data_IF_449418484037
#
_entry.id   IF_449418484037
#
_cell.length_a   1.000
_cell.length_b   1.000
_cell.length_c   1.000
_cell.angle_alpha   90.00
_cell.angle_beta   90.00
_cell.angle_gamma   90.00
#
_symmetry.space_group_name_H-M   'P 1'
#
loop_
_entity.id
_entity.type
_entity.pdbx_description
1 polymer ?
#
# COMPACT_ATOMS: atom_id res chain seq x y z
N UNK A 1 -18.29 -9.88 14.16
CA UNK A 1 -19.30 -8.84 14.27
C UNK A 1 -18.60 -7.65 15.16
N UNK A 2 -18.49 -6.71 14.51
CA UNK A 2 -17.91 -5.67 15.09
C UNK A 2 -18.59 -4.72 15.58
N UNK A 3 -18.78 -3.64 16.39
CA UNK A 3 -19.58 -2.23 16.75
C UNK A 3 -18.83 -0.93 16.74
N UNK A 4 -19.38 -0.16 16.43
CA UNK A 4 -18.39 1.14 16.47
C UNK A 4 -19.72 2.10 17.07
N UNK A 5 -19.14 2.68 18.38
CA UNK A 5 -20.10 3.22 19.23
C UNK A 5 -19.32 4.54 19.55
N UNK A 6 -20.47 6.25 19.50
CA UNK A 6 -19.80 7.15 19.89
C UNK A 6 -21.20 7.92 19.33
N UNK A 7 -20.89 9.44 19.44
CA UNK A 7 -21.63 10.35 19.45
C UNK A 7 -21.93 10.64 18.13
N UNK A 8 -23.24 11.12 17.60
CA UNK A 8 -23.89 11.81 16.13
C UNK A 8 -22.45 12.74 15.84
N UNK A 9 -21.77 12.85 14.29
CA UNK A 9 -21.19 14.01 13.19
C UNK A 9 -19.20 13.10 13.89
N UNK A 10 -19.22 12.41 15.17
CA UNK A 10 -18.04 12.48 15.55
C UNK A 10 -17.14 11.44 14.36
N UNK A 11 -17.55 11.05 13.19
CA UNK A 11 -17.01 10.29 11.90
C UNK A 11 -17.25 9.04 12.12
N UNK A 12 -18.40 8.49 12.76
CA UNK A 12 -17.98 6.90 12.29
C UNK A 12 -18.53 6.29 10.87
N UNK A 13 -18.92 6.98 10.81
CA UNK A 13 -19.77 6.96 8.76
C UNK A 13 -18.16 7.36 8.07
N UNK A 14 -17.80 7.85 8.14
CA UNK A 14 -16.23 8.36 7.58
C UNK A 14 -15.20 7.23 7.89
N UNK A 15 -15.25 6.18 9.19
CA UNK A 15 -14.11 5.60 9.39
C UNK A 15 -14.45 4.47 8.55
N UNK A 16 -15.87 4.05 8.85
CA UNK A 16 -16.43 2.64 8.24
C UNK A 16 -16.50 2.92 6.34
N UNK A 17 -16.47 4.43 6.05
CA UNK A 17 -16.02 4.36 4.44
C UNK A 17 -14.92 4.64 4.07
N UNK A 18 -13.86 4.85 4.92
CA UNK A 18 -12.50 4.62 4.36
C UNK A 18 -12.11 3.22 4.02
N UNK A 19 -12.70 2.12 5.10
CA UNK A 19 -12.45 0.60 5.01
C UNK A 19 -12.88 0.20 4.01
N UNK A 20 -14.54 0.61 3.61
CA UNK A 20 -15.02 0.47 2.47
C UNK A 20 -14.22 0.55 1.20
N UNK A 21 -13.65 1.98 1.12
CA UNK A 21 -12.87 2.11 -0.10
C UNK A 21 -11.38 1.33 0.17
N UNK A 22 -10.94 1.34 1.33
CA UNK A 22 -10.15 0.11 0.59
C UNK A 22 -10.36 -1.15 0.34
N UNK A 23 -11.72 -1.58 0.98
CA UNK A 23 -12.05 -2.70 0.45
C UNK A 23 -12.20 -2.41 -1.11
N UNK A 24 -13.21 -1.71 -1.70
CA UNK A 24 -13.42 -1.65 -2.87
C UNK A 24 -12.07 -1.00 -3.81
N UNK A 25 -10.76 -0.62 -3.23
CA UNK A 25 -9.32 -0.90 -4.22
C UNK A 25 -8.95 -2.20 -3.89
N UNK A 26 -9.25 -3.19 -3.20
CA UNK A 26 -8.31 -3.85 -3.41
C UNK A 26 -9.70 -4.80 -3.90
N UNK A 27 -10.50 -5.42 -3.97
CA UNK A 27 -11.33 -6.13 -4.60
C UNK A 27 -12.28 -5.54 -5.87
N UNK A 28 -12.15 -4.55 -6.81
CA UNK A 28 -12.50 -4.00 -7.99
C UNK A 28 -11.74 -3.97 -8.68
N UNK A 29 -11.94 -3.54 -9.95
CA UNK A 29 -11.20 -3.61 -11.23
C UNK A 29 -10.47 -2.76 -11.61
N UNK A 30 -10.40 -1.88 -10.71
CA UNK A 30 -8.95 -0.67 -10.74
C UNK A 30 -9.80 0.32 -9.20
N UNK A 31 -8.58 1.20 -8.79
CA UNK A 31 -8.47 2.46 -8.03
C UNK A 31 -9.80 3.41 -8.03
N UNK A 32 -9.74 3.59 -9.66
CA UNK A 32 -10.44 4.55 -10.26
C UNK A 32 -11.75 4.17 -9.68
N UNK A 33 -12.60 3.20 -10.21
CA UNK A 33 -13.82 3.01 -10.25
C UNK A 33 -13.99 2.87 -8.09
N UNK A 34 -13.06 2.54 -7.60
CA UNK A 34 -13.14 2.75 -5.99
C UNK A 34 -13.41 4.01 -5.66
N UNK A 35 -12.73 4.58 -6.48
CA UNK A 35 -12.56 6.55 -6.32
C UNK A 35 -14.42 7.20 -6.55
N UNK A 36 -15.26 6.37 -7.51
CA UNK A 36 -16.62 6.91 -8.04
C UNK A 36 -17.73 6.17 -6.87
N UNK A 37 -17.27 5.19 -6.95
CA UNK A 37 -17.77 3.96 -6.12
C UNK A 37 -18.87 4.23 -4.80
N UNK A 38 -20.10 4.25 -4.38
CA UNK A 38 -20.79 4.47 -3.69
C UNK A 38 -20.90 5.89 -3.09
N UNK A 39 -20.91 7.11 -4.33
CA UNK A 39 -21.22 8.30 -4.45
C UNK A 39 -19.88 9.00 -3.96
N UNK A 40 -18.57 8.53 -4.08
CA UNK A 40 -17.57 9.36 -3.43
C UNK A 40 -17.21 10.31 -4.20
N UNK A 41 -17.19 10.26 -5.83
CA UNK A 41 -17.00 11.35 -6.82
C UNK A 41 -16.06 11.52 -6.91
N UNK A 42 -14.84 10.96 -7.83
CA UNK A 42 -13.53 10.99 -7.39
C UNK A 42 -13.01 11.37 -6.84
N UNK A 43 -11.16 11.20 -6.65
CA UNK A 43 -10.25 10.85 -5.38
C UNK A 43 -10.30 12.58 -4.65
N UNK A 44 -10.55 13.60 -5.77
CA UNK A 44 -10.27 14.92 -5.48
C UNK A 44 -10.98 15.18 -4.00
N UNK A 45 -12.40 13.96 -4.23
CA UNK A 45 -13.43 14.64 -3.32
C UNK A 45 -13.29 13.89 -2.02
N UNK A 46 -12.60 13.15 -1.78
CA UNK A 46 -11.57 12.03 -1.06
C UNK A 46 -11.06 12.95 -0.35
N UNK A 47 -9.87 13.23 -0.88
CA UNK A 47 -8.93 13.82 -0.47
C UNK A 47 -9.00 14.97 0.22
N UNK A 48 -8.35 15.30 1.49
CA UNK A 48 -8.16 17.06 1.76
C UNK A 48 -8.17 18.05 1.15
N UNK A 49 -8.87 18.81 1.78
CA UNK A 49 -9.25 20.05 0.78
C UNK A 49 -8.05 20.89 0.66
N UNK A 50 -8.09 21.66 -0.57
CA UNK A 50 -6.59 22.35 -0.72
C UNK A 50 -5.04 21.56 -0.97
N UNK A 51 -5.10 20.02 -0.68
CA UNK A 51 -3.94 19.10 -1.06
C UNK A 51 -4.18 18.95 -2.03
N UNK A 52 -3.19 18.19 -2.60
CA UNK A 52 -2.62 17.30 -3.89
C UNK A 52 -1.69 16.32 -3.51
N UNK A 53 -1.74 15.63 -2.03
CA UNK A 53 -0.93 15.31 -1.62
C UNK A 53 -1.70 13.80 -1.70
N UNK A 54 -0.96 12.40 -1.66
CA UNK A 54 -1.69 10.78 -2.25
C UNK A 54 -2.25 10.69 -1.15
N UNK A 55 -3.72 10.21 -0.70
CA UNK A 55 -4.21 9.43 0.01
C UNK A 55 -3.58 7.75 0.38
N UNK A 56 -3.19 7.76 1.93
CA UNK A 56 -2.44 6.99 2.39
C UNK A 56 -2.94 5.87 3.56
N UNK A 57 -3.26 4.97 3.54
CA UNK A 57 -3.43 3.88 4.03
C UNK A 57 -2.00 2.99 4.77
N UNK A 58 -2.21 2.64 5.74
CA UNK A 58 -1.29 1.60 6.63
C UNK A 58 -1.97 1.12 7.42
N UNK A 59 -2.24 -0.07 7.11
CA UNK A 59 -3.08 -1.61 7.85
C UNK A 59 -2.13 -2.47 8.40
N UNK A 60 -1.76 -2.40 10.05
CA UNK A 60 -1.40 -3.83 10.70
C UNK A 60 -2.07 -5.05 10.56
N UNK A 61 -1.76 -5.89 9.70
CA UNK A 61 -3.13 -7.00 9.99
C UNK A 61 -2.06 -8.69 10.18
N UNK A 62 -2.89 -9.51 10.68
CA UNK A 62 -2.48 -11.04 10.97
C UNK A 62 -3.32 -11.26 9.70
N UNK A 63 -2.82 -12.35 8.86
CA UNK A 63 -3.71 -13.45 8.09
C UNK A 63 -4.33 -14.68 8.56
N UNK A 64 -3.84 -15.00 9.49
CA UNK A 64 -4.60 -15.36 10.42
C UNK A 64 -4.49 -15.62 11.64
N UNK A 65 -4.72 -15.93 12.84
CA UNK A 65 -4.45 -16.73 14.08
C UNK A 65 -3.08 -16.10 14.56
N UNK A 66 -1.97 -16.59 14.82
CA UNK A 66 -0.68 -16.33 15.49
C UNK A 66 0.07 -16.31 14.41
N UNK A 67 0.04 -15.86 12.65
CA UNK A 67 0.27 -15.83 11.52
C UNK A 67 1.23 -14.24 12.28
N UNK A 68 2.50 -14.27 11.27
CA UNK A 68 3.30 -12.87 11.54
C UNK A 68 2.76 -11.73 11.17
N UNK A 69 2.38 -10.93 11.90
CA UNK A 69 1.83 -9.47 11.23
C UNK A 69 2.35 -8.66 10.40
N UNK A 70 1.53 -8.25 9.35
CA UNK A 70 2.07 -8.08 7.79
C UNK A 70 1.85 -6.57 8.48
N UNK A 71 2.59 -5.49 7.67
CA UNK A 71 2.20 -4.06 7.53
C UNK A 71 2.04 -3.66 6.17
N UNK A 72 0.67 -3.77 5.78
CA UNK A 72 0.04 -3.00 4.32
C UNK A 72 0.68 -1.25 4.25
N UNK A 73 0.92 -0.98 2.99
CA UNK A 73 1.12 0.35 2.90
C UNK A 73 0.59 0.41 1.81
N UNK A 74 -0.55 1.44 1.72
CA UNK A 74 -0.50 1.53 -0.40
C UNK A 74 -1.12 3.35 -0.28
N UNK A 75 -0.62 3.80 -1.35
CA UNK A 75 -0.56 5.51 -1.99
C UNK A 75 -1.21 5.52 -2.86
N UNK A 76 -2.25 6.26 -2.77
CA UNK A 76 -3.43 6.22 -4.66
C UNK A 76 -3.12 8.09 -4.53
N UNK A 77 -3.21 8.17 -5.85
CA UNK A 77 -3.03 9.45 -6.54
C UNK A 77 -3.66 9.93 -7.11
N UNK A 78 -4.03 10.77 -8.19
CA UNK A 78 -3.89 11.59 -9.61
C UNK A 78 -3.09 11.99 -10.45
N UNK A 79 -2.63 11.66 -12.25
CA UNK A 79 -2.08 11.34 -12.70
C UNK A 79 -2.51 13.32 -13.63
N UNK A 80 -1.88 13.29 -14.39
CA UNK A 80 -1.76 14.28 -15.09
C UNK A 80 -3.19 14.72 -15.84
N UNK A 81 -3.67 13.81 -15.85
CA UNK A 81 -5.24 13.92 -16.46
C UNK A 81 -6.57 13.58 -15.26
N UNK A 82 -6.02 13.78 -14.19
CA UNK A 82 -6.72 13.07 -12.61
C UNK A 82 -7.56 11.99 -13.13
N UNK A 83 -6.52 11.13 -13.61
CA UNK A 83 -6.87 9.49 -13.41
C UNK A 83 -6.49 8.72 -12.08
N UNK A 84 -7.24 8.52 -11.23
CA UNK A 84 -6.91 7.90 -10.08
C UNK A 84 -5.55 6.59 -10.19
N UNK A 85 -4.66 6.45 -9.59
CA UNK A 85 -3.87 5.13 -9.91
C UNK A 85 -3.18 5.10 -8.16
N UNK A 86 -2.45 3.72 -8.33
CA UNK A 86 -1.39 3.61 -7.29
C UNK A 86 -0.19 4.24 -7.42
N UNK A 87 0.24 5.09 -6.54
CA UNK A 87 1.30 5.75 -6.38
C UNK A 87 2.29 4.83 -6.02
N UNK A 88 1.62 4.28 -4.82
CA UNK A 88 3.18 3.66 -3.61
C UNK A 88 2.50 2.30 -3.27
N UNK A 89 2.49 1.21 -3.59
CA UNK A 89 2.42 -0.30 -2.58
C UNK A 89 3.35 -0.81 -1.81
N UNK A 90 3.39 -1.61 -0.75
CA UNK A 90 3.98 -1.73 0.37
C UNK A 90 3.44 -2.97 1.34
N UNK A 91 4.36 -3.99 1.15
CA UNK A 91 3.87 -5.23 2.43
C UNK A 91 5.42 -5.13 2.94
N UNK A 92 5.45 -5.27 4.20
CA UNK A 92 6.55 -5.78 5.30
C UNK A 92 5.87 -6.92 6.32
N UNK A 93 6.51 -7.15 6.75
CA UNK A 93 6.74 -8.52 7.75
C UNK A 93 7.87 -8.93 8.66
N UNK A 94 8.28 -8.84 9.65
CA UNK A 94 9.16 -9.43 10.42
C UNK A 94 8.85 -10.52 10.19
N UNK A 95 10.68 -11.37 9.85
CA UNK A 95 11.26 -12.57 9.68
C UNK A 95 11.11 -13.27 11.01
N UNK A 96 11.22 -15.02 11.38
CA UNK A 96 10.74 -15.60 12.28
C UNK A 96 11.77 -15.47 13.24
N UNK A 97 11.60 -14.86 14.54
CA UNK A 97 12.63 -14.98 15.30
C UNK A 97 13.21 -13.87 15.26
N UNK A 98 13.11 -12.97 14.31
CA UNK A 98 13.40 -11.60 14.88
C UNK A 98 12.46 -10.86 15.92
N UNK A 99 13.43 -10.64 16.61
CA UNK A 99 12.99 -9.11 17.67
C UNK A 99 13.25 -7.96 17.66
N UNK A 100 13.97 -7.39 17.12
CA UNK A 100 14.69 -6.35 16.67
C UNK A 100 14.63 -5.42 15.23
N UNK A 101 15.25 -4.03 15.05
CA UNK A 101 15.55 -3.85 13.64
C UNK A 101 13.87 -3.78 12.73
N UNK A 102 14.38 -2.86 11.84
CA UNK A 102 12.97 -3.09 11.03
C UNK A 102 12.54 -3.82 10.31
N UNK A 103 11.06 -3.96 10.20
CA UNK A 103 10.46 -4.95 9.14
C UNK A 103 11.08 -5.34 8.02
N UNK A 104 11.27 -6.57 7.08
CA UNK A 104 11.43 -6.89 5.65
C UNK A 104 10.51 -5.77 4.79
N UNK A 105 10.36 -6.01 4.24
CA UNK A 105 9.98 -5.63 2.79
C UNK A 105 10.01 -6.65 1.87
N UNK A 106 8.58 -7.43 1.27
CA UNK A 106 8.75 -8.73 0.17
C UNK A 106 7.54 -8.47 -0.91
N UNK A 107 6.97 -6.71 -1.04
CA UNK A 107 6.85 -6.09 -1.97
C UNK A 107 6.93 -4.92 -1.81
N UNK A 108 7.32 -4.28 -3.14
CA UNK A 108 7.25 -3.03 -3.25
C UNK A 108 7.29 -2.68 -4.90
N UNK A 109 6.00 -1.60 -4.85
CA UNK A 109 5.69 -1.19 -6.37
C UNK A 109 5.85 0.25 -6.23
N UNK A 110 5.88 0.99 -6.90
CA UNK A 110 5.95 2.50 -7.17
C UNK A 110 5.43 2.42 -8.88
N UNK A 111 4.01 2.98 -8.97
CA UNK A 111 3.34 3.55 -10.13
C UNK A 111 3.24 2.63 -11.17
N UNK A 112 3.19 1.09 -10.31
CA UNK A 112 2.39 -0.52 -10.95
C UNK A 112 3.85 -1.28 -11.41
N UNK A 113 5.27 -0.40 -11.24
CA UNK A 113 6.32 -1.25 -11.37
C UNK A 113 7.35 -1.41 -10.10
N UNK A 114 7.59 -3.02 -10.14
CA UNK A 114 8.11 -3.16 -8.60
C UNK A 114 9.07 -4.54 -8.70
N UNK A 115 8.98 -4.82 -6.95
CA UNK A 115 9.52 -6.22 -6.67
C UNK A 115 8.43 -6.75 -6.27
N UNK A 116 7.94 -8.14 -6.01
CA UNK A 116 8.09 -9.11 -5.14
C UNK A 116 9.13 -10.30 -4.74
N UNK A 117 9.12 -10.77 -3.71
CA UNK A 117 9.45 -11.86 -3.12
C UNK A 117 8.77 -12.86 -2.96
N UNK A 118 9.03 -14.08 -3.27
CA UNK A 118 8.37 -15.43 -2.29
C UNK A 118 9.11 -15.75 -1.33
N UNK A 119 8.61 -15.97 -0.17
CA UNK A 119 8.79 -16.74 0.71
C UNK A 119 9.77 -15.70 1.82
N UNK A 120 10.38 -16.55 3.22
CA UNK A 120 10.87 -16.16 4.67
C UNK A 120 11.78 -15.95 4.34
N UNK A 121 12.97 -15.60 3.50
CA UNK A 121 14.37 -16.02 3.56
C UNK A 121 14.98 -14.41 2.48
N UNK A 122 14.18 -14.43 1.50
CA UNK A 122 14.77 -13.31 0.41
C UNK A 122 13.88 -11.90 0.71
N UNK A 123 13.90 -10.56 0.25
CA UNK A 123 14.99 -10.30 0.48
C UNK A 123 15.19 -9.18 0.79
N UNK A 124 15.23 -7.53 0.74
CA UNK A 124 15.59 -6.50 1.15
C UNK A 124 15.22 -5.67 2.66
N UNK A 125 15.74 -5.49 3.37
CA UNK A 125 15.71 -4.29 4.66
C UNK A 125 16.10 -3.54 3.85
N UNK A 126 15.10 -2.19 3.96
CA UNK A 126 15.27 -0.56 3.53
C UNK A 126 14.83 0.11 4.62
N UNK A 127 16.57 0.45 5.23
CA UNK A 127 16.78 1.38 6.08
C UNK A 127 16.02 3.00 6.04
N UNK A 128 15.60 3.50 4.59
CA UNK A 128 15.16 4.18 4.59
C UNK A 128 13.99 4.49 3.54
N UNK A 129 13.11 5.38 3.78
CA UNK A 129 11.65 5.16 3.08
C UNK A 129 12.30 5.57 1.54
N UNK A 130 11.85 4.92 0.49
CA UNK A 130 11.75 5.00 -0.99
C UNK A 130 10.94 5.76 -1.63
N UNK A 131 11.08 7.87 -1.20
CA UNK A 131 10.37 8.22 -1.20
C UNK A 131 9.99 8.80 -2.79
N UNK A 132 11.34 8.91 -3.89
CA UNK A 132 11.56 9.05 -5.19
C UNK A 132 12.05 8.17 -5.62
N UNK A 133 11.32 8.37 -7.13
CA UNK A 133 11.44 7.16 -8.63
C UNK A 133 13.24 7.45 -8.81
N UNK A 134 14.12 8.28 -8.36
CA UNK A 134 15.05 7.81 -8.90
C UNK A 134 16.07 7.18 -7.50
N UNK A 135 15.59 6.95 -6.20
CA UNK A 135 16.09 6.44 -5.37
C UNK A 135 14.94 4.84 -5.50
N UNK A 136 14.10 4.83 -5.93
CA UNK A 136 13.64 3.62 -6.36
C UNK A 136 13.91 2.62 -7.34
N UNK A 137 14.26 3.62 -8.41
CA UNK A 137 15.36 3.14 -9.32
C UNK A 137 16.61 2.31 -9.06
N UNK A 138 17.27 3.25 -8.18
CA UNK A 138 18.81 2.52 -7.71
C UNK A 138 18.57 1.64 -6.95
N UNK A 139 17.23 1.09 -6.08
CA UNK A 139 17.15 0.32 -5.78
C UNK A 139 16.42 -1.00 -6.35
N UNK A 140 16.22 -0.63 -7.13
CA UNK A 140 15.48 -1.42 -8.03
C UNK A 140 17.06 -2.17 -9.07
N UNK A 141 17.64 -1.30 -9.52
CA UNK A 141 18.99 -2.27 -10.26
C UNK A 141 19.74 -2.65 -9.11
N UNK A 142 20.12 -2.03 -7.72
CA UNK A 142 20.55 -3.18 -6.86
C UNK A 142 20.30 -3.92 -6.36
N UNK A 143 19.26 -4.32 -6.65
CA UNK A 143 18.29 -5.95 -6.47
C UNK A 143 18.52 -6.52 -7.42
N UNK A 144 18.03 -6.37 -8.48
CA UNK A 144 18.27 -6.81 -10.13
C UNK A 144 19.81 -7.40 -9.93
N UNK A 145 20.96 -6.27 -9.69
CA UNK A 145 22.10 -7.27 -9.24
C UNK A 145 22.50 -8.17 -8.40
N UNK A 146 21.97 -8.12 -7.36
CA UNK A 146 22.04 -9.38 -6.10
C UNK A 146 21.23 -10.72 -6.40
N UNK A 147 20.32 -10.41 -7.06
CA UNK A 147 18.93 -11.83 -6.42
C UNK A 147 18.60 -12.50 -7.70
N UNK A 148 19.34 -13.05 -8.79
CA UNK A 148 18.71 -13.01 -10.35
C UNK A 148 18.06 -14.28 -10.07
N UNK A 149 17.69 -15.17 -9.16
CA UNK A 149 17.24 -16.47 -8.97
C UNK A 149 16.01 -16.65 -7.88
N UNK A 150 15.76 -15.67 -7.22
CA UNK A 150 14.70 -15.52 -6.61
C UNK A 150 13.51 -14.28 -6.33
N UNK A 151 13.94 -13.25 -6.62
CA UNK A 151 12.87 -12.11 -7.11
C UNK A 151 12.42 -12.18 -8.26
N UNK A 152 11.33 -11.96 -8.23
CA UNK A 152 10.48 -11.30 -9.71
C UNK A 152 10.17 -10.04 -9.98
N UNK A 153 10.43 -9.86 -10.80
CA UNK A 153 9.79 -8.26 -11.42
C UNK A 153 8.22 -7.97 -11.77
N UNK A 154 7.96 -7.16 -11.28
CA UNK A 154 6.35 -6.80 -11.50
C UNK A 154 6.42 -5.86 -12.32
N UNK A 155 5.57 -5.49 -13.69
CA UNK A 155 5.17 -4.22 -14.26
C UNK A 155 3.86 -4.41 -15.04
N UNK A 156 3.34 -3.74 -14.08
CA UNK A 156 1.65 -3.40 -14.67
C UNK A 156 1.25 -2.52 -15.33
N UNK A 157 1.77 -1.74 -15.64
CA UNK A 157 2.03 -0.68 -17.07
C UNK A 157 1.11 -1.46 -18.30
#
# INVERSE_FOLDING_TARGET
MTAVIGKNGVGKSALFDAFGFLADALNFNNVEEACDARGRGGIDRMRTHGTTDPIEFEVYYREHGNARPITYQIAITADGFGRPYVLRERLRQRRKGQKRGQPFSFLILNSGSGVAWKEDQAGHQIDEPIEDLQSFQAFMESIIAVESGETESIDLS
#
